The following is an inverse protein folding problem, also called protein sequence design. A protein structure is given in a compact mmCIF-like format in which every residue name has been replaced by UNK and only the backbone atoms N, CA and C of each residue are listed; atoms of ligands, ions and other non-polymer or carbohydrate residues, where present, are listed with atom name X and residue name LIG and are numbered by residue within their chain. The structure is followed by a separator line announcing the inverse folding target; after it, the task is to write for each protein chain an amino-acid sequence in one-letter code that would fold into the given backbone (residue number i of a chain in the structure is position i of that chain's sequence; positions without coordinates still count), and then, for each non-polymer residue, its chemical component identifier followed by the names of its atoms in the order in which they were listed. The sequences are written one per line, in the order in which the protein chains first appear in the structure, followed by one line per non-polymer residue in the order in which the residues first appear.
data_IF_158030999112
#
_entry.id   IF_158030999112
#
_cell.length_a   1.000
_cell.length_b   1.000
_cell.length_c   1.000
_cell.angle_alpha   90.00
_cell.angle_beta   90.00
_cell.angle_gamma   90.00
#
_symmetry.space_group_name_H-M   'P 1'
#
loop_
_entity.id
_entity.type
_entity.pdbx_description
1 polymer ?
#
# COMPACT_ATOMS: atom_id res chain seq x y z
N UNK A 1 -21.20 7.76 1.08
CA UNK A 1 -21.24 6.19 0.96
C UNK A 1 -20.61 5.49 2.55
N UNK A 2 -21.72 5.00 3.37
CA UNK A 2 -20.85 3.80 4.28
C UNK A 2 -20.40 3.00 4.18
N UNK A 3 -18.56 3.18 4.51
CA UNK A 3 -17.52 1.87 4.38
C UNK A 3 -18.17 0.73 5.33
N UNK A 4 -17.80 -0.61 4.34
CA UNK A 4 -17.94 -1.75 5.45
C UNK A 4 -18.03 -2.06 6.97
N UNK A 5 -17.98 -2.64 7.26
CA UNK A 5 -17.88 -2.63 8.85
C UNK A 5 -16.44 -3.00 9.23
N UNK A 6 -15.70 -3.58 8.50
CA UNK A 6 -14.25 -3.88 8.53
C UNK A 6 -13.36 -3.24 8.06
N UNK A 7 -14.22 -2.16 7.60
CA UNK A 7 -13.35 -0.69 7.25
C UNK A 7 -13.45 0.44 8.46
N UNK A 8 -14.32 0.43 9.00
CA UNK A 8 -14.98 0.86 9.91
C UNK A 8 -14.51 0.59 11.05
N UNK A 9 -13.97 -0.88 11.77
CA UNK A 9 -13.14 -1.14 12.66
C UNK A 9 -11.94 -1.02 12.59
N UNK A 10 -11.34 -1.16 11.28
CA UNK A 10 -10.02 -0.66 11.06
C UNK A 10 -9.47 1.16 11.16
N UNK A 11 -10.57 1.86 10.35
CA UNK A 11 -10.53 3.43 10.79
C UNK A 11 -10.29 3.97 12.42
N UNK A 12 -11.13 3.08 13.51
CA UNK A 12 -10.94 3.30 15.12
C UNK A 12 -10.05 3.05 15.46
N UNK A 13 -9.71 1.56 15.41
CA UNK A 13 -8.01 1.30 15.60
C UNK A 13 -7.12 2.39 15.23
N UNK A 14 -6.82 2.43 13.80
CA UNK A 14 -6.01 3.82 13.23
C UNK A 14 -5.84 4.93 14.42
N UNK A 15 -7.19 5.58 14.08
CA UNK A 15 -7.37 6.58 14.96
C UNK A 15 -6.67 6.64 16.49
N UNK A 16 -7.48 5.51 16.94
CA UNK A 16 -6.83 5.25 18.36
C UNK A 16 -5.65 5.10 18.86
N UNK A 17 -4.60 4.59 17.76
CA UNK A 17 -2.99 4.42 17.81
C UNK A 17 -2.49 5.46 17.68
N UNK A 18 -2.99 6.33 16.41
CA UNK A 18 -2.43 8.06 16.19
C UNK A 18 -2.43 9.11 17.82
N UNK A 19 -3.94 8.60 18.34
CA UNK A 19 -4.17 9.63 19.37
C UNK A 19 -3.19 9.38 20.44
N UNK A 20 -3.15 7.93 20.59
CA UNK A 20 -2.38 6.63 21.37
C UNK A 20 -0.64 7.87 21.67
N UNK A 21 -0.30 7.81 20.06
CA UNK A 21 1.80 7.75 19.52
C UNK A 21 1.15 9.50 20.46
N UNK A 22 0.27 10.45 19.95
CA UNK A 22 0.25 11.70 20.11
C UNK A 22 0.39 12.07 21.79
N UNK A 23 -0.36 11.58 22.49
CA UNK A 23 -0.51 12.02 23.77
C UNK A 23 0.73 11.34 24.35
N UNK A 24 1.58 9.84 23.99
CA UNK A 24 3.08 9.73 24.53
C UNK A 24 4.12 10.54 24.31
N UNK A 25 4.07 11.33 23.06
CA UNK A 25 4.90 11.85 22.52
C UNK A 25 4.82 13.09 23.31
N UNK A 26 3.61 13.33 23.43
CA UNK A 26 2.95 14.84 23.99
C UNK A 26 3.81 15.18 25.60
N UNK A 27 3.39 13.83 26.38
CA UNK A 27 3.95 13.69 27.39
C UNK A 27 5.48 13.49 27.70
N UNK A 28 6.28 13.08 26.69
CA UNK A 28 7.64 12.79 26.71
C UNK A 28 8.29 14.52 26.24
N UNK A 29 7.99 14.82 25.45
CA UNK A 29 8.10 16.45 25.27
C UNK A 29 7.42 17.51 26.60
N UNK A 30 6.22 17.07 27.00
CA UNK A 30 6.53 18.42 28.55
C UNK A 30 7.33 17.89 29.20
N UNK A 31 7.56 16.72 29.44
CA UNK A 31 8.46 15.61 30.50
C UNK A 31 9.79 16.50 30.09
N UNK A 32 10.00 16.37 29.12
CA UNK A 32 11.74 17.42 28.63
C UNK A 32 11.23 18.76 28.90
N UNK A 33 10.60 19.18 28.60
CA UNK A 33 10.20 20.44 28.68
C UNK A 33 10.51 21.75 30.74
N UNK A 34 9.94 20.63 30.95
CA UNK A 34 9.65 20.88 32.57
C UNK A 34 11.19 20.23 32.56
N UNK A 35 11.54 19.08 32.81
CA UNK A 35 13.01 19.02 33.42
C UNK A 35 14.28 20.19 32.53
N UNK A 36 13.68 20.61 31.38
CA UNK A 36 14.65 21.42 31.15
C UNK A 36 14.85 23.04 32.07
N UNK A 37 13.25 23.55 32.46
CA UNK A 37 12.79 24.33 32.79
C UNK A 37 13.19 24.67 33.67
N UNK A 38 12.69 23.64 34.50
CA UNK A 38 13.09 23.67 36.60
C UNK A 38 14.48 23.10 36.90
N UNK A 39 15.36 22.03 36.42
CA UNK A 39 16.33 21.36 36.39
C UNK A 39 17.48 22.03 35.38
N UNK A 40 17.63 22.66 34.68
CA UNK A 40 18.59 23.36 33.94
C UNK A 40 18.71 25.23 34.52
N UNK A 41 19.86 25.17 35.17
CA UNK A 41 20.38 26.71 35.31
C UNK A 41 21.27 26.84 34.44
N UNK A 42 20.95 28.41 33.07
CA UNK A 42 21.56 29.05 32.57
C UNK A 42 22.03 30.02 32.63
N UNK A 43 24.15 30.13 32.96
CA UNK A 43 24.51 31.34 33.73
C UNK A 43 24.32 32.43 32.21
N UNK A 44 23.87 33.56 32.22
CA UNK A 44 23.66 34.45 31.66
C UNK A 44 24.75 35.72 30.82
N UNK A 45 26.30 34.99 32.16
CA UNK A 45 27.44 35.38 31.87
C UNK A 45 28.27 34.46 30.78
N UNK A 46 27.80 33.63 30.92
CA UNK A 46 28.44 32.77 29.62
C UNK A 46 28.82 32.39 28.59
N UNK A 47 30.08 33.17 27.95
CA UNK A 47 30.57 33.63 26.53
C UNK A 47 29.92 32.08 25.56
N UNK A 48 29.54 31.20 25.90
CA UNK A 48 29.23 29.75 24.85
C UNK A 48 27.48 30.27 24.50
N UNK A 49 27.02 30.96 25.13
CA UNK A 49 25.63 31.17 24.87
C UNK A 49 25.12 31.74 23.28
N UNK A 50 26.39 33.13 22.93
CA UNK A 50 26.19 33.45 21.27
C UNK A 50 25.97 32.23 20.42
N UNK A 51 27.81 31.46 20.77
CA UNK A 51 27.10 29.93 20.13
C UNK A 51 26.50 29.06 20.13
N UNK A 52 25.95 28.99 21.16
CA UNK A 52 24.94 28.33 21.32
C UNK A 52 23.68 28.93 20.31
N UNK A 53 22.90 29.74 20.16
CA UNK A 53 22.53 30.62 19.60
C UNK A 53 22.34 30.66 18.16
N UNK A 54 23.73 30.27 17.78
CA UNK A 54 24.60 30.17 16.45
C UNK A 54 23.84 28.80 15.87
N UNK A 55 23.85 27.78 16.67
CA UNK A 55 23.79 26.25 16.34
C UNK A 55 22.58 26.80 16.26
N UNK A 56 21.84 26.82 17.41
CA UNK A 56 20.08 26.66 16.92
C UNK A 56 19.45 27.42 16.28
N UNK A 57 20.41 28.73 15.80
CA UNK A 57 19.58 28.96 14.60
C UNK A 57 19.98 28.13 13.08
N UNK A 58 21.08 27.92 13.18
CA UNK A 58 21.45 26.96 11.97
C UNK A 58 21.24 25.58 11.62
N UNK A 59 21.05 24.93 12.89
CA UNK A 59 20.30 23.64 13.10
C UNK A 59 18.50 24.53 12.71
N UNK A 60 18.10 24.72 12.96
CA UNK A 60 16.47 25.22 12.82
C UNK A 60 16.74 25.16 11.39
N UNK A 61 17.11 26.31 10.59
CA UNK A 61 17.43 26.67 8.92
C UNK A 61 17.81 25.30 8.12
N UNK A 62 18.77 24.23 8.83
CA UNK A 62 18.88 23.38 8.42
C UNK A 62 18.05 22.13 8.50
N UNK A 63 17.24 21.82 9.49
CA UNK A 63 16.36 20.89 9.69
C UNK A 63 14.51 21.74 8.82
N UNK A 64 14.56 22.94 8.42
CA UNK A 64 13.66 23.20 7.76
C UNK A 64 13.48 23.10 6.66
N UNK A 65 14.98 23.16 6.21
CA UNK A 65 15.36 23.02 4.57
C UNK A 65 15.68 20.97 4.32
N UNK A 66 15.62 20.75 5.36
CA UNK A 66 15.88 18.88 5.39
C UNK A 66 14.19 18.16 5.39
N UNK A 67 13.32 19.02 6.31
CA UNK A 67 11.82 19.15 6.28
C UNK A 67 11.20 19.07 4.58
N UNK A 68 11.07 20.63 4.29
CA UNK A 68 10.89 20.67 2.99
C UNK A 68 11.02 20.21 2.00
N UNK A 69 12.38 19.29 2.20
CA UNK A 69 13.13 18.20 1.09
C UNK A 69 12.28 17.43 1.45
N UNK A 70 12.04 17.06 2.39
CA UNK A 70 10.95 15.41 2.81
C UNK A 70 9.63 15.21 2.35
N UNK A 71 9.26 17.09 2.44
CA UNK A 71 7.92 16.82 1.50
C UNK A 71 7.86 16.67 0.25
N UNK A 72 8.89 17.38 -0.32
CA UNK A 72 9.10 17.09 -1.85
C UNK A 72 8.53 15.49 -2.14
N UNK A 73 9.70 14.75 -1.62
CA UNK A 73 9.52 13.39 -1.96
C UNK A 73 7.90 12.99 -1.58
N UNK A 74 7.91 13.17 -0.27
CA UNK A 74 6.15 12.34 -0.06
C UNK A 74 5.20 13.04 -0.91
N UNK A 75 5.40 13.81 -1.44
CA UNK A 75 4.31 14.74 -1.85
C UNK A 75 4.49 13.64 -3.61
N UNK A 76 5.80 13.50 -4.20
CA UNK A 76 6.07 12.89 -5.08
C UNK A 76 5.25 11.39 -5.54
N UNK A 77 5.05 11.00 -4.33
CA UNK A 77 4.60 9.61 -3.85
C UNK A 77 2.62 8.98 -3.57
N UNK A 78 2.50 10.29 -2.98
CA UNK A 78 1.55 10.30 -2.09
C UNK A 78 0.43 11.29 -2.57
N UNK A 79 -0.21 11.14 -3.04
CA UNK A 79 -1.47 12.41 -3.07
C UNK A 79 -1.97 12.55 -2.00
N UNK A 80 -2.29 12.36 -1.23
CA UNK A 80 -3.65 11.98 0.05
C UNK A 80 -2.48 11.55 1.22
N UNK A 81 -1.34 12.35 1.27
CA UNK A 81 -0.18 12.61 2.72
C UNK A 81 -0.61 13.21 2.98
N UNK A 82 -1.28 13.45 4.34
CA UNK A 82 -1.18 14.09 5.74
C UNK A 82 -2.33 14.49 6.31
N UNK A 83 -2.86 14.00 7.56
CA UNK A 83 -3.95 14.19 8.32
C UNK A 83 -3.11 15.56 9.44
N UNK A 84 -1.93 15.67 8.85
CA UNK A 84 -0.96 16.86 9.52
C UNK A 84 -0.60 18.20 8.55
N UNK A 85 -1.20 19.06 9.14
CA UNK A 85 -1.32 20.39 8.49
C UNK A 85 0.38 20.57 8.39
N UNK A 86 1.51 20.51 7.04
CA UNK A 86 2.24 20.59 7.80
C UNK A 86 2.55 22.01 7.26
N UNK A 87 1.72 22.91 7.23
CA UNK A 87 2.00 24.60 7.05
C UNK A 87 2.33 25.12 8.98
N UNK A 88 1.88 24.33 9.62
CA UNK A 88 1.67 24.44 11.22
C UNK A 88 3.05 23.96 11.38
N UNK A 89 4.14 22.98 11.10
CA UNK A 89 5.44 22.47 11.28
C UNK A 89 6.22 23.70 10.21
N UNK A 90 6.66 24.19 9.31
CA UNK A 90 6.86 25.20 8.83
C UNK A 90 6.60 26.35 9.69
N UNK A 91 5.60 26.93 9.92
CA UNK A 91 5.51 28.16 10.67
C UNK A 91 5.89 28.13 12.15
N UNK A 92 6.11 27.06 12.80
CA UNK A 92 6.94 26.42 13.70
C UNK A 92 8.43 26.98 13.75
N UNK A 93 8.84 26.43 12.74
CA UNK A 93 10.26 26.35 12.45
C UNK A 93 10.58 27.59 12.28
N UNK A 94 9.84 28.74 11.45
CA UNK A 94 9.81 30.05 10.96
C UNK A 94 10.35 30.63 12.36
N UNK A 95 9.18 30.39 13.05
CA UNK A 95 8.96 31.47 13.80
C UNK A 95 10.45 30.55 15.27
N UNK A 96 10.56 29.79 14.49
CA UNK A 96 11.99 29.51 15.81
C UNK A 96 13.49 30.10 15.33
N UNK A 97 13.23 30.16 14.24
CA UNK A 97 14.77 30.78 13.21
C UNK A 97 14.61 32.41 13.88
N UNK A 98 13.13 32.93 13.58
CA UNK A 98 13.03 34.17 13.70
C UNK A 98 13.24 34.12 15.13
N UNK A 99 12.87 33.53 16.05
CA UNK A 99 13.36 33.92 17.52
C UNK A 99 14.86 33.67 17.93
N UNK A 100 15.13 32.71 17.50
CA UNK A 100 16.64 33.22 16.96
C UNK A 100 17.77 33.96 16.44
N UNK A 101 16.97 34.00 15.61
CA UNK A 101 17.84 35.56 14.62
C UNK A 101 17.42 36.89 15.73
N UNK A 102 16.68 36.98 16.31
CA UNK A 102 16.19 38.54 17.07
C UNK A 102 17.03 38.07 18.48
N UNK A 103 17.82 36.74 18.96
CA UNK A 103 18.32 37.03 19.72
C UNK A 103 20.01 37.19 19.99
N UNK A 104 19.96 36.78 18.20
CA UNK A 104 21.70 37.03 17.64
C UNK A 104 21.42 38.43 17.51
N UNK A 105 21.09 39.17 17.01
CA UNK A 105 20.45 40.79 16.96
C UNK A 105 20.50 41.47 18.69
N UNK A 106 19.83 41.05 18.87
CA UNK A 106 19.34 41.81 20.19
C UNK A 106 20.48 41.86 21.44
N UNK A 107 21.00 40.55 21.45
CA UNK A 107 22.24 40.02 22.58
C UNK A 107 21.67 40.25 23.90
N UNK A 108 20.49 39.74 23.86
CA UNK A 108 19.57 39.92 25.58
C UNK A 108 20.39 38.92 26.29
N UNK A 109 20.96 39.44 27.58
CA UNK A 109 21.47 38.45 28.24
C UNK A 109 20.11 38.65 29.52
N UNK A 110 19.94 37.33 29.32
CA UNK A 110 18.21 37.05 29.91
C UNK A 110 17.84 35.41 30.25
N UNK A 111 18.64 34.95 31.52
CA UNK A 111 18.53 33.22 31.54
C UNK A 111 17.02 32.70 30.60
N UNK A 112 15.94 33.36 30.79
CA UNK A 112 14.42 32.43 30.57
C UNK A 112 14.31 33.02 28.95
N UNK A 113 14.90 33.84 28.07
CA UNK A 113 14.75 33.99 26.62
C UNK A 113 15.82 32.63 26.45
N UNK A 114 16.89 32.53 26.60
CA UNK A 114 17.80 31.61 26.41
C UNK A 114 16.81 29.88 26.53
N UNK A 115 16.59 30.37 27.72
CA UNK A 115 14.98 28.49 27.70
C UNK A 115 14.25 28.90 26.77
N UNK A 116 13.27 29.98 26.43
CA UNK A 116 12.61 29.74 26.00
C UNK A 116 13.11 29.40 24.30
N UNK A 117 14.22 30.12 23.83
CA UNK A 117 14.87 29.57 22.60
C UNK A 117 14.71 27.79 22.51
N UNK A 118 15.44 27.52 23.23
CA UNK A 118 15.64 25.86 23.31
C UNK A 118 14.58 25.34 23.41
N UNK A 119 13.22 26.06 23.96
CA UNK A 119 12.34 25.26 23.80
C UNK A 119 11.15 24.88 22.68
N UNK A 120 11.91 26.80 22.18
CA UNK A 120 11.00 27.03 20.74
C UNK A 120 11.80 26.06 19.49
N UNK A 121 12.96 25.96 19.95
CA UNK A 121 13.21 24.71 18.83
C UNK A 121 13.18 23.04 19.22
N UNK A 122 12.86 22.94 20.16
CA UNK A 122 12.68 21.16 20.62
C UNK A 122 11.02 21.03 19.84
N UNK A 123 10.18 22.18 20.25
CA UNK A 123 8.52 22.02 19.83
C UNK A 123 8.63 21.90 18.59
N UNK A 124 9.21 22.16 17.17
CA UNK A 124 9.11 22.06 15.66
C UNK A 124 10.10 20.59 15.38
N UNK A 125 10.57 20.60 16.44
CA UNK A 125 11.33 19.12 16.36
C UNK A 125 10.60 18.22 16.23
N UNK A 126 10.15 17.85 17.74
CA UNK A 126 9.06 17.29 17.98
C UNK A 126 8.12 17.52 17.25
N UNK A 127 7.38 18.23 16.47
CA UNK A 127 6.29 18.08 15.55
C UNK A 127 7.03 17.29 14.59
N UNK A 128 8.32 17.58 13.71
CA UNK A 128 8.76 17.16 12.49
C UNK A 128 9.13 15.37 12.64
N UNK A 129 8.96 15.17 13.73
CA UNK A 129 10.07 13.83 14.58
C UNK A 129 8.06 12.99 14.29
N UNK A 130 7.53 13.71 15.23
CA UNK A 130 5.91 13.12 15.09
C UNK A 130 5.04 12.75 13.63
N UNK A 131 5.29 14.11 12.73
CA UNK A 131 4.84 13.98 11.85
C UNK A 131 5.76 12.83 10.49
N UNK A 132 6.45 12.56 10.65
CA UNK A 132 7.61 11.54 9.91
C UNK A 132 6.82 10.21 10.53
N UNK A 133 7.31 9.81 11.92
CA UNK A 133 6.85 8.70 12.12
C UNK A 133 4.85 8.15 11.41
N UNK A 134 4.48 9.11 11.89
CA UNK A 134 2.68 8.74 11.41
C UNK A 134 2.76 9.21 9.84
N UNK A 135 3.69 9.68 9.07
CA UNK A 135 3.72 9.38 7.71
C UNK A 135 4.14 7.82 7.44
N UNK A 136 5.15 7.09 7.91
CA UNK A 136 6.13 6.18 7.92
C UNK A 136 5.16 4.85 8.29
N UNK A 137 4.45 4.79 8.91
CA UNK A 137 3.51 4.32 9.78
C UNK A 137 2.46 3.77 8.74
N UNK A 138 1.45 5.03 8.47
CA UNK A 138 0.61 5.14 7.47
C UNK A 138 1.00 4.48 6.29
N UNK A 139 2.47 4.77 5.69
CA UNK A 139 2.54 4.69 4.47
C UNK A 139 3.32 2.34 4.45
N UNK A 140 3.57 2.24 5.76
CA UNK A 140 3.91 0.81 5.93
C UNK A 140 2.93 0.18 5.75
N UNK A 141 1.45 0.74 6.55
CA UNK A 141 0.02 -0.22 6.41
C UNK A 141 -0.43 0.14 5.18
N UNK A 142 -0.21 0.91 4.20
CA UNK A 142 -1.01 1.16 2.34
C UNK A 142 0.02 -0.19 1.97
N UNK A 143 1.22 -0.32 2.11
CA UNK A 143 2.07 -1.38 1.51
C UNK A 143 1.37 -2.53 1.77
N UNK A 144 0.81 -2.64 3.38
CA UNK A 144 0.59 -4.19 3.68
C UNK A 144 -1.11 -4.55 2.97
N UNK A 145 -1.56 -3.13 3.35
CA UNK A 145 -3.10 -3.37 2.15
C UNK A 145 -2.91 -3.63 1.24
N UNK A 146 -2.03 -2.90 0.34
CA UNK A 146 -2.03 -3.56 -1.35
C UNK A 146 -1.18 -4.85 -1.42
N UNK A 147 -0.41 -5.34 -1.24
CA UNK A 147 -0.14 -6.40 -0.85
C UNK A 147 -1.27 -7.98 -0.67
N UNK A 148 -2.18 -7.61 0.80
CA UNK A 148 -3.25 -8.41 0.90
C UNK A 148 -4.57 -7.99 0.00
N UNK A 149 -4.38 -7.03 -0.65
CA UNK A 149 -5.34 -6.56 -1.81
C UNK A 149 -4.90 -7.43 -3.01
N UNK A 150 -3.30 -7.77 -3.48
CA UNK A 150 -2.86 -8.31 -4.65
C UNK A 150 -3.08 -9.89 -4.48
N UNK A 151 -2.66 -10.36 -3.18
CA UNK A 151 -3.16 -12.00 -2.96
C UNK A 151 -3.93 -12.22 -2.88
N UNK A 152 -5.16 -11.83 -2.69
CA UNK A 152 -6.55 -11.76 -2.59
C UNK A 152 -7.16 -11.91 -3.84
N UNK A 153 -5.98 -10.69 -5.11
CA UNK A 153 -6.49 -10.96 -6.56
C UNK A 153 -6.10 -11.92 -6.99
N UNK A 154 -5.08 -12.13 -7.08
CA UNK A 154 -4.36 -13.38 -7.49
C UNK A 154 -5.33 -14.76 -7.37
N UNK A 155 -5.36 -14.85 -5.82
CA UNK A 155 -6.82 -15.90 -5.59
C UNK A 155 -7.80 -16.09 -6.16
N UNK A 156 -7.98 -15.06 -6.36
CA UNK A 156 -9.52 -15.17 -7.23
C UNK A 156 -9.41 -15.06 -8.50
N UNK A 157 -8.31 -14.76 -9.11
CA UNK A 157 -7.90 -14.90 -10.83
C UNK A 157 -7.66 -16.23 -10.93
N UNK A 158 -6.95 -17.13 -10.13
CA UNK A 158 -6.65 -18.57 -10.18
C UNK A 158 -7.87 -19.39 -9.93
N UNK A 159 -8.69 -18.97 -9.25
CA UNK A 159 -10.02 -19.88 -8.98
C UNK A 159 -10.64 -19.71 -10.00
N UNK A 160 -11.30 -18.76 -10.30
CA UNK A 160 -11.61 -18.22 -12.19
C UNK A 160 -11.47 -18.89 -12.84
N UNK A 161 -10.28 -19.24 -13.10
CA UNK A 161 -9.79 -19.91 -14.50
C UNK A 161 -9.59 -21.30 -14.43
N UNK A 162 -9.57 -21.76 -12.87
CA UNK A 162 -9.27 -23.01 -12.35
C UNK A 162 -11.33 -23.45 -12.59
N UNK A 163 -12.44 -22.89 -12.75
CA UNK A 163 -13.56 -23.15 -12.62
C UNK A 163 -13.81 -23.02 -14.13
N UNK A 164 -13.34 -22.05 -14.84
CA UNK A 164 -13.56 -22.25 -16.44
C UNK A 164 -12.58 -22.83 -17.05
N UNK A 165 -11.78 -23.53 -16.64
CA UNK A 165 -10.79 -24.23 -17.60
C UNK A 165 -12.08 -25.77 -17.21
N UNK A 166 -12.24 -26.25 -16.40
CA UNK A 166 -12.99 -26.92 -15.60
C UNK A 166 -14.47 -27.26 -16.71
N UNK A 167 -15.22 -25.78 -16.94
CA UNK A 167 -16.23 -25.83 -17.72
C UNK A 167 -15.90 -26.09 -19.07
N UNK A 168 -14.38 -25.75 -19.62
CA UNK A 168 -13.89 -25.84 -21.18
C UNK A 168 -13.82 -27.21 -21.26
N UNK A 169 -13.39 -28.10 -20.38
CA UNK A 169 -12.75 -29.77 -20.15
C UNK A 169 -13.75 -30.03 -19.98
N UNK A 170 -15.00 -29.72 -19.62
CA UNK A 170 -16.25 -30.81 -18.98
C UNK A 170 -17.16 -30.81 -20.71
N UNK A 171 -17.02 -29.21 -21.35
CA UNK A 171 -18.10 -29.40 -22.42
C UNK A 171 -17.29 -30.28 -23.89
N UNK A 172 -15.73 -30.24 -23.65
CA UNK A 172 -14.71 -31.15 -24.45
C UNK A 172 -15.40 -32.48 -24.64
N UNK A 173 -15.65 -33.12 -23.31
CA UNK A 173 -16.20 -34.13 -22.92
C UNK A 173 -16.96 -35.26 -23.44
N UNK A 174 -18.24 -33.96 -23.41
CA UNK A 174 -19.30 -33.81 -23.78
C UNK A 174 -19.53 -34.13 -24.97
N UNK A 175 -19.11 -33.25 -26.32
CA UNK A 175 -18.73 -33.17 -27.26
C UNK A 175 -18.28 -34.56 -27.91
N UNK A 176 -17.21 -34.85 -27.49
CA UNK A 176 -16.56 -35.93 -27.86
C UNK A 176 -17.76 -37.58 -27.45
N UNK A 177 -18.31 -37.14 -25.98
CA UNK A 177 -19.48 -38.31 -26.00
C UNK A 177 -20.53 -38.38 -27.36
N UNK A 178 -21.03 -36.94 -28.10
CA UNK A 178 -21.93 -36.71 -28.58
C UNK A 178 -21.28 -36.84 -29.90
N UNK A 179 -20.41 -36.55 -29.99
CA UNK A 179 -19.47 -36.70 -31.44
C UNK A 179 -18.19 -37.77 -31.64
N UNK A 180 -18.27 -38.89 -32.16
CA UNK A 180 -17.27 -39.78 -32.24
C UNK A 180 -15.98 -39.49 -33.06
N UNK A 181 -15.99 -38.25 -34.18
CA UNK A 181 -15.25 -37.46 -34.80
C UNK A 181 -14.39 -36.77 -34.56
N UNK A 182 -14.95 -35.92 -33.08
CA UNK A 182 -14.14 -34.68 -32.02
C UNK A 182 -13.14 -36.07 -31.55
N UNK A 183 -13.37 -37.00 -30.60
CA UNK A 183 -12.20 -37.72 -30.60
C UNK A 183 -11.71 -38.37 -31.16
N UNK A 184 -11.79 -38.91 -32.16
CA UNK A 184 -10.63 -39.22 -33.36
C UNK A 184 -9.64 -38.09 -33.95
N UNK A 185 -10.10 -36.94 -33.92
CA UNK A 185 -9.45 -35.72 -34.57
C UNK A 185 -8.69 -35.46 -32.76
N UNK A 186 -9.41 -35.42 -32.05
CA UNK A 186 -8.26 -34.90 -30.57
C UNK A 186 -7.19 -36.11 -30.32
N UNK A 187 -7.26 -37.31 -30.78
CA UNK A 187 -6.62 -38.15 -30.60
C UNK A 187 -5.41 -38.54 -31.74
N UNK A 188 -5.60 -38.32 -33.24
CA UNK A 188 -5.08 -38.11 -34.25
C UNK A 188 -4.15 -36.72 -34.25
N UNK A 189 -4.30 -35.85 -33.48
CA UNK A 189 -3.23 -34.72 -33.35
C UNK A 189 -2.68 -34.79 -31.92
N UNK A 190 -2.67 -35.86 -31.36
CA UNK A 190 -1.74 -36.05 -29.98
C UNK A 190 -2.75 -35.17 -29.02
N UNK A 191 -3.25 -34.33 -29.20
CA UNK A 191 -4.20 -33.69 -28.10
C UNK A 191 -5.07 -34.12 -26.46
N UNK A 192 -5.19 -35.36 -27.00
CA UNK A 192 -5.90 -36.13 -25.64
C UNK A 192 -4.45 -35.88 -24.46
N UNK A 193 -3.49 -36.43 -24.60
CA UNK A 193 -2.74 -36.16 -23.41
C UNK A 193 -2.78 -35.17 -22.73
N UNK A 194 -2.38 -33.84 -23.41
CA UNK A 194 -2.47 -32.77 -22.65
C UNK A 194 -3.67 -31.88 -22.45
N UNK A 195 -4.73 -32.51 -23.16
CA UNK A 195 -6.74 -32.20 -22.87
C UNK A 195 -6.01 -32.59 -21.10
N UNK A 196 -5.75 -34.25 -20.80
CA UNK A 196 -5.89 -34.74 -19.36
C UNK A 196 -5.40 -34.22 -18.85
N UNK A 197 -4.14 -33.83 -19.02
CA UNK A 197 -3.07 -33.48 -18.18
C UNK A 197 -3.29 -32.22 -17.93
N UNK A 198 -3.30 -31.06 -18.22
CA UNK A 198 -3.62 -29.36 -18.02
C UNK A 198 -5.20 -29.55 -17.57
N UNK A 199 -6.04 -29.95 -17.42
CA UNK A 199 -7.34 -30.34 -16.97
C UNK A 199 -7.15 -30.49 -15.11
N UNK A 200 -5.93 -31.66 -15.34
CA UNK A 200 -5.44 -32.20 -14.28
C UNK A 200 -4.97 -31.33 -13.06
N UNK A 201 -3.98 -30.56 -13.81
CA UNK A 201 -3.53 -29.96 -13.04
C UNK A 201 -3.76 -28.43 -12.82
N UNK A 202 -4.90 -27.78 -13.69
CA UNK A 202 -5.88 -27.32 -13.23
C UNK A 202 -6.69 -27.49 -11.59
N UNK A 203 -6.68 -28.51 -11.62
CA UNK A 203 -7.66 -29.03 -10.08
C UNK A 203 -6.42 -29.27 -9.30
N UNK A 204 -5.40 -29.42 -9.07
CA UNK A 204 -4.39 -29.97 -8.06
C UNK A 204 -4.26 -28.45 -7.30
N UNK A 205 -4.19 -27.10 -8.49
CA UNK A 205 -4.22 -26.21 -7.74
C UNK A 205 -5.52 -25.51 -6.60
N UNK A 206 -6.82 -26.24 -6.66
CA UNK A 206 -7.61 -26.42 -5.63
C UNK A 206 -7.11 -26.90 -3.94
N UNK A 207 -6.42 -27.20 -3.91
CA UNK A 207 -5.35 -27.20 -2.94
C UNK A 207 -4.01 -26.93 -2.34
N UNK A 208 -3.91 -25.79 -3.41
CA UNK A 208 -2.64 -25.02 -2.68
C UNK A 208 -3.76 -23.83 -1.73
N UNK A 209 -2.73 -23.75 -1.24
CA UNK A 209 -2.59 -23.09 0.07
C UNK A 209 -2.48 -21.35 -0.25
N UNK A 210 -1.78 -20.90 -1.24
CA UNK A 210 -1.48 -19.75 -1.54
C UNK A 210 -1.15 -19.62 -3.07
N UNK A 211 -1.50 -18.79 -3.62
CA UNK A 211 -1.14 -18.34 -5.34
C UNK A 211 0.13 -17.78 -5.72
N UNK A 212 1.11 -18.24 -6.33
CA UNK A 212 1.76 -17.02 -6.84
C UNK A 212 1.53 -16.46 -8.24
N UNK A 213 2.22 -15.07 -8.92
CA UNK A 213 1.70 -14.51 -10.07
C UNK A 213 1.83 -16.03 -11.26
N UNK A 214 3.66 -16.82 -10.85
CA UNK A 214 3.51 -17.69 -11.62
C UNK A 214 2.33 -18.90 -11.70
N UNK A 215 1.65 -19.13 -11.02
CA UNK A 215 0.79 -19.76 -10.82
C UNK A 215 -0.73 -19.44 -11.35
N UNK A 216 -0.68 -18.46 -11.55
CA UNK A 216 -1.71 -17.70 -12.43
C UNK A 216 -1.35 -18.00 -13.58
N UNK A 217 -0.40 -17.38 -13.74
CA UNK A 217 -0.26 -17.79 -15.80
C UNK A 217 0.35 -18.89 -16.02
N UNK A 218 0.37 -19.95 -15.32
CA UNK A 218 0.41 -21.50 -15.62
C UNK A 218 -0.72 -21.53 -16.06
N UNK A 219 -2.22 -21.45 -14.78
CA UNK A 219 -3.73 -21.65 -14.93
C UNK A 219 -4.37 -20.95 -16.31
N UNK A 220 -3.60 -20.04 -16.60
CA UNK A 220 -3.87 -18.99 -17.55
C UNK A 220 -3.85 -19.88 -18.94
N UNK A 221 -2.26 -19.70 -19.42
CA UNK A 221 -1.41 -20.56 -19.95
C UNK A 221 -2.50 -22.18 -20.73
N UNK A 222 -2.74 -23.54 -19.39
CA UNK A 222 -4.03 -24.06 -19.55
C UNK A 222 -4.98 -23.80 -20.01
N UNK A 223 -5.20 -22.87 -19.26
CA UNK A 223 -6.79 -22.15 -19.88
C UNK A 223 -7.20 -21.94 -21.23
N UNK A 224 -6.19 -21.51 -21.70
CA UNK A 224 -6.07 -20.83 -23.39
C UNK A 224 -6.04 -22.09 -24.11
N UNK A 225 -4.85 -23.08 -23.73
CA UNK A 225 -5.05 -24.48 -24.40
C UNK A 225 -6.00 -25.18 -24.82
N UNK A 226 -6.72 -25.45 -23.29
CA UNK A 226 -8.30 -26.06 -23.47
C UNK A 226 -9.07 -25.08 -24.28
N UNK A 227 -9.60 -24.05 -24.27
CA UNK A 227 -10.68 -23.13 -24.79
C UNK A 227 -10.36 -22.77 -26.28
N UNK A 228 -9.34 -23.04 -26.83
CA UNK A 228 -8.40 -22.81 -27.97
C UNK A 228 -8.98 -24.91 -28.68
N UNK A 229 -8.73 -25.63 -27.94
CA UNK A 229 -9.20 -27.19 -28.20
C UNK A 229 -10.68 -27.39 -28.65
N UNK A 230 -11.82 -26.48 -27.23
CA UNK A 230 -12.91 -26.46 -27.67
C UNK A 230 -13.76 -25.58 -28.52
N UNK A 231 -12.34 -24.22 -29.04
CA UNK A 231 -12.66 -24.00 -30.54
C UNK A 231 -12.77 -24.85 -31.76
N UNK A 232 -11.36 -25.71 -31.50
CA UNK A 232 -11.23 -26.45 -32.78
C UNK A 232 -12.57 -27.63 -33.08
N UNK A 233 -12.67 -28.28 -31.45
CA UNK A 233 -14.05 -28.97 -31.26
C UNK A 233 -15.08 -28.75 -31.74
N UNK A 234 -15.21 -27.37 -32.05
CA UNK A 234 -16.72 -27.20 -32.22
C UNK A 234 -16.99 -26.44 -33.50
N UNK A 235 -15.83 -26.09 -34.38
CA UNK A 235 -15.56 -26.11 -35.62
C UNK A 235 -15.51 -26.93 -36.75
N UNK A 236 -15.74 -28.61 -36.13
CA UNK A 236 -15.73 -29.87 -36.59
C UNK A 236 -17.34 -29.73 -37.81
N UNK A 237 -16.70 -30.34 -38.84
CA UNK A 237 -18.16 -30.55 -40.27
C UNK A 237 -19.66 -30.56 -39.07
N UNK A 238 -19.53 -31.98 -39.06
CA UNK A 238 -20.22 -32.69 -38.53
C UNK A 238 -20.98 -32.09 -36.97
N UNK A 239 -20.13 -30.88 -36.13
CA UNK A 239 -20.97 -30.38 -35.24
C UNK A 239 -21.90 -29.18 -35.83
N UNK A 240 -21.08 -28.15 -36.56
CA UNK A 240 -21.73 -27.19 -37.20
C UNK A 240 -22.86 -27.59 -37.97
N UNK A 241 -22.78 -28.23 -38.67
CA UNK A 241 -24.07 -29.19 -39.49
C UNK A 241 -25.02 -29.17 -38.44
N UNK A 242 -24.63 -29.51 -37.23
CA UNK A 242 -26.02 -30.36 -36.47
C UNK A 242 -27.13 -29.20 -36.38
N UNK A 243 -28.50 -29.80 -36.32
CA UNK A 243 -29.11 -28.63 -35.99
C UNK A 243 -29.38 -28.68 -34.60
N UNK A 244 -29.04 -28.98 -33.53
CA UNK A 244 -28.74 -29.09 -31.55
C UNK A 244 -27.39 -27.82 -31.98
N UNK A 245 -26.91 -27.46 -32.35
CA UNK A 245 -25.70 -26.24 -32.43
C UNK A 245 -26.49 -25.51 -32.88
N UNK A 246 -26.69 -25.24 -34.16
CA UNK A 246 -27.30 -24.18 -34.60
C UNK A 246 -28.30 -23.15 -33.87
N UNK A 247 -29.01 -23.70 -33.46
CA UNK A 247 -30.02 -23.75 -32.46
C UNK A 247 -29.88 -22.80 -31.18
N UNK A 248 -28.37 -23.16 -30.61
CA UNK A 248 -27.84 -22.51 -29.51
C UNK A 248 -27.11 -21.52 -29.79
N UNK A 249 -26.67 -21.00 -31.11
CA UNK A 249 -25.80 -19.69 -31.36
C UNK A 249 -27.03 -18.73 -31.47
N UNK A 250 -28.27 -19.16 -31.75
CA UNK A 250 -29.14 -18.09 -31.73
C UNK A 250 -30.17 -17.68 -30.78
N UNK A 251 -29.75 -18.31 -28.92
CA UNK A 251 -30.02 -17.71 -27.87
C UNK A 251 -29.04 -16.57 -27.56
N UNK A 252 -29.56 -15.30 -27.64
CA UNK A 252 -28.96 -14.12 -26.95
C UNK A 252 -28.64 -14.66 -25.59
N UNK A 253 -27.73 -14.64 -24.97
CA UNK A 253 -27.09 -14.78 -23.42
C UNK A 253 -28.15 -13.72 -22.44
N UNK A 254 -28.68 -14.47 -21.97
CA UNK A 254 -29.99 -13.15 -21.18
C UNK A 254 -29.47 -13.04 -19.73
#
# INVERSE_FOLDING_TARGET
MKGTRAERYRSRRRNDSDVSRFWIMGLLFSLLVLAFEFFIEIPVEAGWLQEMEMALFSASFTLLAFYLLGLTFVFSRQETAGAINHQVIIYAWLGAILFHLFLLISNLSNQHVYKAGIILFLGPLFLTVYHFITYLSALRQQREEEKAASLASLERAAYQMILEGSKVYSEIVRLKQAYPEVEQMIRANDFHDKLERYAWEMQQYLQAKHFERKDVEILEGHYYYLENLLLLAKQHPGIMESRSFAHREDKPIG
#
